data_IF_438210925961
#
_entry.id   IF_438210925961
#
_cell.length_a   1.000
_cell.length_b   1.000
_cell.length_c   1.000
_cell.angle_alpha   90.00
_cell.angle_beta   90.00
_cell.angle_gamma   90.00
#
_symmetry.space_group_name_H-M   'P 1'
#
loop_
_entity.id
_entity.type
_entity.pdbx_description
1 polymer ?
#
# COMPACT_ATOMS: atom_id res chain seq x y z
N UNK A 1 18.33 -9.63 -1.14
CA UNK A 1 17.07 -9.16 -1.03
C UNK A 1 16.34 -8.36 0.29
N UNK A 2 17.09 -7.40 0.77
CA UNK A 2 17.07 -6.82 1.66
C UNK A 2 16.15 -5.40 1.87
N UNK A 3 16.49 -5.13 0.43
CA UNK A 3 16.53 -3.66 -0.05
C UNK A 3 14.74 -3.56 -0.13
N UNK A 4 14.13 -4.53 -0.62
CA UNK A 4 12.91 -4.11 -1.38
C UNK A 4 12.01 -4.29 0.34
N UNK A 5 12.51 -4.83 1.27
CA UNK A 5 12.06 -5.27 2.80
C UNK A 5 12.53 -3.45 3.35
N UNK A 6 13.06 -3.23 3.36
CA UNK A 6 13.61 -2.06 3.95
C UNK A 6 13.02 -0.74 3.58
N UNK A 7 12.65 -0.81 2.45
CA UNK A 7 11.72 0.07 0.90
C UNK A 7 10.31 0.26 1.91
N UNK A 8 9.84 -0.97 1.93
CA UNK A 8 8.83 -1.69 1.97
C UNK A 8 8.51 -0.60 3.94
N UNK A 9 9.26 -1.19 4.90
CA UNK A 9 9.39 -0.36 6.18
C UNK A 9 9.10 0.83 6.52
N UNK A 10 10.28 1.48 5.46
CA UNK A 10 10.34 2.70 5.82
C UNK A 10 8.98 3.41 4.86
N UNK A 11 8.41 3.05 3.79
CA UNK A 11 7.20 3.01 3.62
C UNK A 11 5.91 2.71 3.57
N UNK A 12 5.66 2.26 4.28
CA UNK A 12 4.58 1.68 4.78
C UNK A 12 3.18 1.66 4.43
N UNK A 13 3.05 3.22 3.61
CA UNK A 13 1.84 2.98 2.45
C UNK A 13 1.60 2.82 1.15
N UNK A 14 3.47 2.36 1.27
CA UNK A 14 3.15 1.92 -0.62
C UNK A 14 3.14 0.46 -1.02
N UNK A 15 2.20 0.38 -1.85
CA UNK A 15 1.64 -0.89 -2.42
C UNK A 15 3.18 -1.83 -2.93
N UNK A 16 3.11 -3.05 -3.30
CA UNK A 16 4.25 -3.27 -4.37
C UNK A 16 4.61 -2.81 -5.58
N UNK A 17 3.37 -2.28 -6.04
CA UNK A 17 3.68 -1.72 -7.33
C UNK A 17 4.65 -0.27 -7.23
N UNK A 18 4.26 0.33 -6.03
CA UNK A 18 4.91 2.09 -5.91
C UNK A 18 6.14 1.44 -5.81
N UNK A 19 6.61 0.06 -4.85
CA UNK A 19 7.66 -0.27 -5.09
C UNK A 19 8.72 -0.78 -6.02
N UNK A 20 7.95 -1.30 -6.73
CA UNK A 20 8.60 -1.37 -7.73
C UNK A 20 8.85 -0.51 -8.60
N UNK A 21 8.10 0.58 -8.88
CA UNK A 21 8.58 1.69 -10.08
C UNK A 21 9.86 2.52 -8.68
N UNK A 22 9.83 2.86 -7.74
CA UNK A 22 10.92 3.00 -6.74
C UNK A 22 12.36 2.53 -7.49
N UNK A 23 12.36 1.47 -7.32
CA UNK A 23 13.42 0.24 -7.05
C UNK A 23 13.72 -0.14 -8.79
N UNK A 24 12.95 0.42 -9.58
CA UNK A 24 13.51 0.50 -11.40
C UNK A 24 14.56 0.70 -11.67
N UNK A 25 15.08 2.28 -10.78
CA UNK A 25 16.49 1.97 -11.18
C UNK A 25 17.56 1.54 -10.30
N UNK A 26 17.63 0.78 -9.59
CA UNK A 26 18.55 -0.25 -8.81
C UNK A 26 18.18 -1.60 -9.25
N UNK A 27 17.28 -2.19 -10.18
CA UNK A 27 16.90 -3.38 -10.42
C UNK A 27 16.44 -3.43 -11.77
N UNK A 28 17.13 -2.92 -13.15
CA UNK A 28 16.79 -2.97 -13.87
C UNK A 28 15.93 -4.67 -14.56
N UNK A 29 15.26 -4.53 -15.27
CA UNK A 29 14.48 -5.85 -15.79
C UNK A 29 13.47 -6.83 -14.31
N UNK A 30 13.85 -6.09 -13.60
CA UNK A 30 13.04 -6.55 -12.24
C UNK A 30 11.06 -6.88 -12.85
N UNK A 31 10.60 -7.98 -12.70
CA UNK A 31 9.16 -7.82 -13.04
C UNK A 31 8.26 -7.63 -11.81
N UNK A 32 7.36 -6.96 -11.40
CA UNK A 32 6.58 -6.21 -10.50
C UNK A 32 6.20 -7.57 -9.76
N UNK A 33 5.72 -8.83 -10.46
CA UNK A 33 5.43 -9.83 -9.96
C UNK A 33 5.83 -10.50 -9.06
N UNK A 34 7.62 -10.73 -9.54
CA UNK A 34 8.65 -11.37 -8.33
C UNK A 34 8.52 -9.85 -6.96
N UNK A 35 8.11 -8.68 -7.03
CA UNK A 35 8.42 -7.88 -6.03
C UNK A 35 6.81 -8.24 -5.06
N UNK A 36 5.84 -8.42 -6.26
CA UNK A 36 4.53 -8.83 -5.22
C UNK A 36 4.87 -10.40 -4.63
N UNK A 37 5.36 -11.15 -5.05
CA UNK A 37 5.70 -12.71 -4.29
C UNK A 37 6.66 -12.41 -3.04
N UNK A 38 7.54 -11.67 -2.85
CA UNK A 38 7.95 -11.33 -1.95
C UNK A 38 7.39 -10.62 -1.11
N UNK A 39 7.37 -9.48 -1.41
CA UNK A 39 5.97 -8.68 -0.39
C UNK A 39 4.79 -9.44 0.08
N UNK A 40 4.17 -10.32 -0.68
CA UNK A 40 3.05 -11.64 -0.57
C UNK A 40 3.63 -12.32 1.35
N UNK A 41 5.02 -12.67 0.67
CA UNK A 41 5.68 -13.84 1.64
C UNK A 41 6.33 -13.44 2.82
N UNK A 42 6.32 -11.87 2.99
CA UNK A 42 6.57 -10.81 4.07
C UNK A 42 5.92 -10.43 5.16
N UNK A 43 4.12 -10.55 4.23
CA UNK A 43 3.14 -9.86 4.79
C UNK A 43 3.34 -8.66 4.83
N UNK A 44 3.94 -7.67 4.28
CA UNK A 44 4.35 -6.56 3.81
C UNK A 44 2.85 -5.55 3.68
N UNK A 45 1.32 -6.62 3.15
CA UNK A 45 0.51 -5.96 2.77
C UNK A 45 0.13 -4.62 3.79
N UNK A 46 -0.35 -3.88 3.26
CA UNK A 46 -0.63 -2.10 4.07
C UNK A 46 -2.45 -2.86 4.11
N UNK A 47 -2.95 -2.79 5.39
CA UNK A 47 -4.03 -3.22 6.19
C UNK A 47 -4.62 -1.98 5.79
N UNK A 48 -5.92 -2.28 5.13
CA UNK A 48 -6.91 -1.41 4.87
C UNK A 48 -7.64 -1.17 6.05
N UNK A 49 -7.78 0.10 6.41
CA UNK A 49 -8.44 0.56 8.07
C UNK A 49 -9.81 0.58 7.58
N UNK A 50 -10.86 -0.24 8.19
CA UNK A 50 -11.94 -0.61 8.10
C UNK A 50 -13.01 0.91 7.95
N UNK A 51 -13.78 1.21 6.79
CA UNK A 51 -15.09 2.43 7.24
C UNK A 51 -15.48 2.41 8.10
N UNK A 52 -14.70 3.97 9.22
CA UNK A 52 -16.10 3.86 9.84
C UNK A 52 -17.34 4.89 9.84
N UNK A 53 -18.30 3.31 10.49
CA UNK A 53 -19.95 4.05 9.92
C UNK A 53 -19.79 4.76 10.35
N UNK A 54 -20.83 6.20 10.25
CA UNK A 54 -21.30 7.02 10.81
C UNK A 54 -22.54 7.08 11.40
N UNK A 55 -22.11 6.73 13.17
CA UNK A 55 -23.09 6.50 14.17
C UNK A 55 -23.74 7.88 14.22
N UNK A 56 -25.00 8.51 13.38
CA UNK A 56 -26.00 9.18 13.95
C UNK A 56 -26.98 9.33 12.65
N UNK A 57 -28.21 10.06 12.91
CA UNK A 57 -29.23 10.50 12.45
C UNK A 57 -28.99 10.97 11.54
N UNK A 58 -29.41 11.66 10.03
CA UNK A 58 -28.53 12.58 9.37
C UNK A 58 -29.80 13.67 9.01
N UNK A 59 -29.14 14.79 9.59
CA UNK A 59 -29.95 16.07 10.14
C UNK A 59 -30.34 16.49 8.44
N UNK A 60 -31.12 16.75 8.09
CA UNK A 60 -31.96 17.78 7.05
C UNK A 60 -31.59 18.37 6.58
N UNK A 61 -30.75 19.05 5.39
CA UNK A 61 -30.45 20.22 5.08
C UNK A 61 -31.48 21.10 4.79
N UNK A 62 -31.49 22.51 5.91
CA UNK A 62 -32.66 23.15 5.82
C UNK A 62 -32.31 23.90 4.89
N UNK A 63 -33.54 23.96 4.01
CA UNK A 63 -33.23 24.98 2.67
C UNK A 63 -33.42 26.47 3.16
N UNK A 64 -32.86 27.28 2.39
CA UNK A 64 -33.17 28.88 2.77
C UNK A 64 -34.30 29.32 2.79
#
# INVERSE_FOLDING_TARGET
>A
MGRIVEVAHQRRRFGYRRIHDLLRGEFPGTNHKKVYRLYREQNLTVRRRGKKRRCGQRQPLVAP
#
